data_IF_565564600659
#
_entry.id   IF_565564600659
#
_cell.length_a   1.000
_cell.length_b   1.000
_cell.length_c   1.000
_cell.angle_alpha   90.00
_cell.angle_beta   90.00
_cell.angle_gamma   90.00
#
_symmetry.space_group_name_H-M   'P 1'
#
loop_
_entity.id
_entity.type
_entity.pdbx_description
1 polymer ?
#
# COMPACT_ATOMS: atom_id res chain seq x y z
N UNK A 1 -8.49 -1.82 -0.49
CA UNK A 1 -9.48 -2.41 1.01
C UNK A 1 -9.79 -1.09 1.88
N UNK A 2 -9.01 -0.24 2.38
CA UNK A 2 -8.88 1.11 3.31
C UNK A 2 -9.19 1.82 2.91
N UNK A 3 -9.39 2.39 1.54
CA UNK A 3 -9.59 3.87 0.91
C UNK A 3 -11.24 4.16 1.51
N UNK A 4 -12.05 2.97 0.88
CA UNK A 4 -13.61 3.72 1.48
C UNK A 4 -13.68 3.98 2.76
N UNK A 5 -12.87 3.66 3.43
CA UNK A 5 -13.09 3.44 4.91
C UNK A 5 -12.83 4.81 5.72
N UNK A 6 -11.68 5.34 5.20
CA UNK A 6 -10.93 6.80 5.75
C UNK A 6 -11.80 7.42 6.07
N UNK A 7 -13.39 7.91 5.29
CA UNK A 7 -14.08 8.57 5.54
C UNK A 7 -15.04 8.67 6.83
N UNK A 8 -15.27 7.41 6.98
CA UNK A 8 -16.21 6.88 8.18
C UNK A 8 -15.58 6.77 9.02
N UNK A 9 -13.93 6.50 9.30
CA UNK A 9 -12.88 5.88 10.45
C UNK A 9 -12.57 7.83 11.04
N UNK A 10 -12.32 8.77 9.88
CA UNK A 10 -12.13 10.02 10.42
C UNK A 10 -13.27 10.59 11.37
N UNK A 11 -14.28 10.37 10.44
CA UNK A 11 -15.76 10.57 11.29
C UNK A 11 -15.94 10.09 12.97
N UNK A 12 -15.41 8.65 12.76
CA UNK A 12 -16.02 7.87 14.23
C UNK A 12 -14.89 8.68 15.52
N UNK A 13 -14.06 9.05 14.73
CA UNK A 13 -12.91 10.02 15.67
C UNK A 13 -13.02 11.51 15.74
N UNK A 14 -14.36 11.54 15.34
CA UNK A 14 -14.79 13.18 15.67
C UNK A 14 -14.34 14.29 14.85
N UNK A 15 -13.54 14.13 13.52
CA UNK A 15 -13.11 14.70 12.22
C UNK A 15 -14.29 15.19 11.79
N UNK A 16 -14.45 16.70 11.62
CA UNK A 16 -15.01 17.50 10.52
C UNK A 16 -14.73 17.10 9.13
N UNK A 17 -15.81 16.77 8.09
CA UNK A 17 -15.81 16.34 7.08
C UNK A 17 -14.59 17.10 6.07
N UNK A 18 -14.44 18.10 6.81
CA UNK A 18 -13.30 19.39 5.65
C UNK A 18 -11.79 18.49 5.76
N UNK A 19 -12.01 18.64 7.25
CA UNK A 19 -10.67 17.53 8.41
C UNK A 19 -10.60 16.40 7.36
N UNK A 20 -11.51 15.76 7.09
CA UNK A 20 -11.13 13.86 6.85
C UNK A 20 -10.44 14.39 5.23
N UNK A 21 -11.21 15.66 4.72
CA UNK A 21 -11.11 15.67 3.35
C UNK A 21 -9.37 16.25 3.08
N UNK A 22 -9.00 17.48 3.83
CA UNK A 22 -7.87 17.32 3.91
C UNK A 22 -7.03 16.82 4.57
N UNK A 23 -7.04 15.86 5.27
CA UNK A 23 -6.15 14.21 5.34
C UNK A 23 -5.85 13.48 4.27
N UNK A 24 -7.22 13.02 3.21
CA UNK A 24 -7.21 12.68 2.08
C UNK A 24 -6.14 13.21 1.65
N UNK A 25 -6.63 14.41 1.07
CA UNK A 25 -5.71 15.50 0.23
C UNK A 25 -3.83 15.61 0.36
N UNK A 26 -3.43 15.70 1.40
CA UNK A 26 -2.49 15.51 2.08
C UNK A 26 -1.80 14.71 1.66
N UNK A 27 -2.40 12.74 1.39
CA UNK A 27 -1.75 11.64 1.34
C UNK A 27 -1.71 11.80 -0.03
N UNK A 28 -2.49 12.33 -1.32
CA UNK A 28 -2.38 12.43 -2.44
C UNK A 28 -1.03 13.21 -2.81
N UNK A 29 -0.88 14.24 -2.11
CA UNK A 29 -0.07 15.45 -2.37
C UNK A 29 1.52 14.36 -2.07
N UNK A 30 1.51 13.86 -0.80
CA UNK A 30 2.66 12.63 -0.57
C UNK A 30 2.88 12.08 -1.35
N UNK A 31 2.24 11.06 -1.85
CA UNK A 31 2.17 10.11 -2.54
C UNK A 31 2.40 10.83 -4.29
N UNK A 32 2.30 12.01 -4.67
CA UNK A 32 2.31 12.38 -5.61
C UNK A 32 4.11 12.80 -5.81
N UNK A 33 4.38 13.54 -4.95
CA UNK A 33 5.70 13.91 -4.70
C UNK A 33 6.85 12.67 -4.56
N UNK A 34 6.63 12.01 -3.60
CA UNK A 34 7.38 10.86 -3.46
C UNK A 34 7.26 9.56 -4.74
N UNK A 35 6.38 9.43 -5.47
CA UNK A 35 6.22 8.73 -6.69
C UNK A 35 7.52 8.66 -7.52
N UNK A 36 7.97 10.18 -7.50
CA UNK A 36 9.19 10.11 -8.70
C UNK A 36 10.27 10.39 -7.88
N UNK A 37 10.64 10.26 -6.48
CA UNK A 37 11.65 10.27 -5.58
C UNK A 37 12.19 8.77 -5.22
N UNK A 38 10.93 7.86 -5.08
CA UNK A 38 10.91 6.18 -4.93
C UNK A 38 11.04 5.85 -5.79
N UNK A 39 10.66 6.24 -7.22
CA UNK A 39 10.77 5.82 -8.79
C UNK A 39 12.69 5.83 -8.56
N UNK A 40 13.13 7.02 -8.89
CA UNK A 40 14.34 7.03 -9.09
C UNK A 40 15.34 6.17 -7.88
N UNK A 41 15.31 6.50 -6.62
CA UNK A 41 15.77 5.85 -5.48
C UNK A 41 15.78 4.05 -5.98
N UNK A 42 14.60 3.77 -6.53
CA UNK A 42 14.62 2.44 -6.89
C UNK A 42 15.83 1.80 -7.97
N UNK A 43 15.26 2.56 -9.10
CA UNK A 43 16.63 2.80 -9.81
C UNK A 43 17.81 2.14 -9.68
N UNK A 44 18.25 3.54 -8.24
CA UNK A 44 20.09 3.41 -8.09
C UNK A 44 20.12 1.90 -7.00
N UNK A 45 19.12 1.98 -5.95
CA UNK A 45 19.20 1.43 -4.58
C UNK A 45 19.08 -0.68 -5.49
N UNK A 46 18.44 -0.49 -7.09
CA UNK A 46 18.08 -1.84 -7.00
C UNK A 46 16.51 -2.08 -6.31
N UNK A 47 15.64 -2.68 -7.22
CA UNK A 47 14.13 -2.40 -7.56
C UNK A 47 13.89 -3.66 -6.77
N UNK A 48 14.53 -4.74 -6.77
CA UNK A 48 14.05 -5.54 -4.91
C UNK A 48 14.37 -4.84 -3.74
N UNK A 49 15.15 -4.50 -3.22
CA UNK A 49 15.59 -4.09 -2.26
C UNK A 49 14.46 -2.51 -1.82
N UNK A 50 14.24 -2.09 -2.85
CA UNK A 50 13.20 -0.86 -2.77
C UNK A 50 11.81 -1.30 -2.85
N UNK A 51 11.27 -1.87 -3.50
CA UNK A 51 10.25 -2.99 -3.37
C UNK A 51 9.69 -3.24 -1.49
N UNK A 52 10.62 -4.47 -1.31
CA UNK A 52 10.72 -4.87 -0.38
C UNK A 52 10.67 -4.01 0.98
N UNK A 53 11.19 -2.77 1.47
CA UNK A 53 11.14 -1.53 2.31
C UNK A 53 9.90 -1.04 1.85
N UNK A 54 9.34 -0.79 0.61
CA UNK A 54 7.83 -0.10 0.55
C UNK A 54 6.88 -1.41 0.88
N UNK A 55 6.87 -2.38 0.79
CA UNK A 55 6.23 -3.53 1.99
C UNK A 55 6.37 -3.08 3.17
N UNK A 56 7.41 -3.45 3.83
CA UNK A 56 7.54 -3.23 5.13
C UNK A 56 7.04 -2.21 5.71
N UNK A 57 7.53 -0.68 5.06
CA UNK A 57 6.76 0.51 5.65
C UNK A 57 5.39 1.10 5.04
N UNK A 58 4.73 0.45 4.25
CA UNK A 58 3.71 0.13 4.05
C UNK A 58 2.70 -0.61 5.26
N UNK A 59 3.57 -2.08 5.49
CA UNK A 59 3.00 -2.97 6.82
C UNK A 59 2.78 -1.93 8.04
N UNK A 60 4.08 -1.59 8.48
CA UNK A 60 4.05 -0.85 9.68
C UNK A 60 2.92 0.89 9.43
N UNK A 61 2.56 1.26 8.42
CA UNK A 61 1.67 2.10 8.25
C UNK A 61 0.52 2.00 8.43
N UNK A 62 0.16 0.68 7.87
CA UNK A 62 -1.16 -0.18 7.98
C UNK A 62 -1.75 -0.58 9.77
N UNK A 63 -0.28 -0.95 10.56
CA UNK A 63 -0.19 -1.32 11.93
C UNK A 63 -0.88 0.26 12.70
N UNK A 64 -0.22 1.06 12.05
CA UNK A 64 -0.09 2.27 12.99
C UNK A 64 -1.59 2.66 12.42
N UNK A 65 -2.25 2.88 11.12
CA UNK A 65 -3.54 3.29 10.91
C UNK A 65 -4.73 2.45 11.89
N UNK A 66 -4.59 0.73 11.71
CA UNK A 66 -5.56 0.13 13.02
C UNK A 66 -5.25 0.71 14.42
N UNK A 67 -4.23 0.93 15.12
CA UNK A 67 -3.59 1.60 16.41
C UNK A 67 -4.58 3.14 16.66
N UNK A 68 -4.71 3.83 15.53
CA UNK A 68 -5.45 5.41 15.43
C UNK A 68 -6.74 5.17 16.10
N UNK A 69 -6.45 5.97 17.17
CA UNK A 69 -7.44 5.93 18.37
C UNK A 69 -7.67 8.12 18.22
N UNK A 70 -6.84 8.71 17.76
CA UNK A 70 -7.14 10.13 17.65
C UNK A 70 -7.00 10.72 16.28
N UNK A 71 -7.63 11.52 15.71
CA UNK A 71 -7.66 12.42 14.00
C UNK A 71 -6.15 12.28 14.60
N UNK A 72 -5.47 12.75 14.92
CA UNK A 72 -3.44 13.17 15.21
C UNK A 72 -2.87 11.72 14.80
N UNK A 73 -3.37 11.02 15.50
CA UNK A 73 -2.45 10.16 15.26
C UNK A 73 -2.86 9.18 13.77
N UNK A 74 -3.79 9.09 13.56
CA UNK A 74 -4.68 8.56 11.72
C UNK A 74 -3.59 9.47 10.97
N UNK A 75 -3.54 10.92 10.91
CA UNK A 75 -3.30 11.79 10.09
C UNK A 75 -1.51 11.54 10.16
N UNK A 76 -0.58 10.90 11.46
CA UNK A 76 0.52 10.97 11.33
C UNK A 76 1.07 9.26 10.57
N UNK A 77 -0.17 8.20 10.85
CA UNK A 77 0.34 7.32 10.27
C UNK A 77 -0.28 6.99 8.46
N UNK A 78 -0.49 8.13 8.06
CA UNK A 78 -1.03 8.11 6.48
C UNK A 78 0.49 9.06 6.02
N UNK A 79 1.32 9.47 6.87
CA UNK A 79 3.07 10.00 6.37
C UNK A 79 3.70 8.72 5.50
N UNK A 80 3.85 7.52 6.30
CA UNK A 80 4.41 6.78 6.09
C UNK A 80 3.89 5.82 4.69
N UNK A 81 2.48 5.83 4.71
CA UNK A 81 1.96 4.63 3.92
C UNK A 81 2.09 6.00 2.12
N UNK A 82 1.65 7.36 2.93
CA UNK A 82 1.57 7.92 1.75
C UNK A 82 3.45 7.90 0.69
N UNK A 83 4.40 7.71 1.80
CA UNK A 83 5.56 8.17 1.45
C UNK A 83 5.49 6.61 0.73
N UNK A 84 5.54 5.09 0.73
CA UNK A 84 6.36 4.31 0.50
C UNK A 84 5.40 3.02 -0.02
N UNK A 85 4.22 3.43 -0.27
CA UNK A 85 3.00 2.39 -1.34
C UNK A 85 2.82 3.17 -2.60
N UNK A 86 4.29 2.61 -2.96
CA UNK A 86 4.74 2.57 -4.75
C UNK A 86 4.92 1.11 -4.82
N UNK A 87 4.63 0.47 -4.29
CA UNK A 87 4.79 -1.33 -4.61
C UNK A 87 4.18 -1.49 -6.15
N UNK A 88 3.34 -0.95 -6.33
CA UNK A 88 2.86 -1.12 -7.71
C UNK A 88 3.11 -0.84 -9.28
N UNK A 89 3.75 0.12 -9.08
CA UNK A 89 4.70 1.03 -9.69
C UNK A 89 6.23 0.32 -9.73
N UNK A 90 7.16 -0.06 -8.66
CA UNK A 90 8.27 -0.69 -8.66
C UNK A 90 7.85 -1.68 -9.23
N UNK A 91 6.83 -2.66 -9.02
CA UNK A 91 6.70 -4.12 -9.10
C UNK A 91 6.34 -4.05 -10.83
N UNK A 92 5.57 -3.29 -11.19
CA UNK A 92 5.43 -3.04 -12.80
C UNK A 92 7.20 -3.06 -13.56
N UNK A 93 7.81 -1.99 -12.94
CA UNK A 93 9.39 -1.71 -13.23
C UNK A 93 10.02 -3.19 -13.42
N UNK A 94 9.84 -3.51 -12.22
CA UNK A 94 11.10 -4.62 -12.21
C UNK A 94 10.08 -6.09 -12.96
N UNK A 95 9.37 -6.08 -13.25
CA UNK A 95 8.40 -7.09 -14.14
C UNK A 95 9.01 -6.97 -15.47
N UNK A 96 9.26 -5.59 -15.84
CA UNK A 96 9.91 -5.10 -17.45
C UNK A 96 10.96 -5.23 -17.60
N UNK A 97 11.57 -5.22 -16.26
CA UNK A 97 13.58 -5.46 -16.64
C UNK A 97 13.27 -7.53 -16.29
N UNK A 98 13.06 -7.89 -16.15
CA UNK A 98 13.01 -9.21 -15.86
C UNK A 98 12.35 -10.08 -16.60
N UNK A 99 11.24 -9.81 -17.48
CA UNK A 99 10.75 -10.18 -18.83
C UNK A 99 11.75 -9.75 -19.88
N UNK A 100 11.38 -10.92 -21.32
CA UNK A 100 11.99 -10.62 -22.20
C UNK A 100 10.93 -9.58 -23.06
N UNK A 101 11.39 -8.78 -23.96
CA UNK A 101 10.72 -7.71 -24.67
C UNK A 101 9.73 -8.27 -25.67
N UNK A 102 9.97 -9.76 -26.30
CA UNK A 102 8.69 -10.40 -26.99
C UNK A 102 7.31 -10.82 -25.75
N UNK A 103 8.03 -10.92 -24.78
CA UNK A 103 7.21 -11.47 -23.36
C UNK A 103 6.31 -9.90 -22.94
N UNK A 104 6.81 -8.94 -22.56
CA UNK A 104 6.29 -7.99 -21.85
C UNK A 104 4.66 -7.79 -21.79
N UNK A 105 4.44 -7.69 -23.37
CA UNK A 105 2.77 -7.16 -23.30
C UNK A 105 2.15 -7.98 -22.46
N UNK A 106 2.28 -9.92 -22.72
CA UNK A 106 1.74 -10.63 -22.37
C UNK A 106 1.64 -10.54 -20.32
N UNK A 107 3.10 -10.60 -19.88
CA UNK A 107 3.34 -10.12 -18.76
C UNK A 107 2.45 -9.00 -17.95
N UNK A 108 3.00 -7.84 -18.41
CA UNK A 108 2.07 -6.66 -18.26
C UNK A 108 0.79 -6.99 -17.98
N UNK A 109 0.21 -7.74 -19.14
CA UNK A 109 -1.09 -7.90 -19.44
C UNK A 109 -2.12 -8.43 -18.09
N UNK A 110 -1.03 -9.49 -17.67
CA UNK A 110 -1.48 -10.61 -16.83
C UNK A 110 -1.37 -9.82 -14.77
N UNK A 111 -0.56 -9.24 -15.23
CA UNK A 111 0.01 -7.98 -14.03
C UNK A 111 -1.19 -7.37 -13.59
N UNK A 112 -1.85 -6.54 -14.76
CA UNK A 112 -3.10 -5.86 -14.68
C UNK A 112 -4.44 -6.67 -14.64
N UNK A 113 -4.82 -7.68 -14.88
CA UNK A 113 -5.30 -8.38 -14.31
C UNK A 113 -5.54 -8.36 -12.98
N UNK A 114 -4.21 -9.07 -12.46
CA UNK A 114 -4.31 -9.71 -11.08
C UNK A 114 -4.91 -7.84 -10.60
N UNK A 115 -3.88 -6.97 -10.67
CA UNK A 115 -4.19 -5.58 -10.22
C UNK A 115 -5.64 -5.67 -10.35
N UNK A 116 -6.46 -5.19 -11.44
CA UNK A 116 -7.97 -4.93 -11.29
C UNK A 116 -8.95 -5.90 -10.45
N UNK A 117 -8.43 -7.01 -10.70
CA UNK A 117 -9.25 -8.27 -9.56
C UNK A 117 -9.08 -7.30 -8.44
N UNK A 118 -7.75 -7.15 -7.76
CA UNK A 118 -7.78 -6.54 -6.42
C UNK A 118 -8.09 -5.54 -6.12
N UNK A 119 -8.29 -4.53 -6.97
CA UNK A 119 -9.47 -3.54 -6.82
C UNK A 119 -10.83 -3.32 -7.04
N UNK A 120 -11.04 -4.18 -7.52
CA UNK A 120 -12.80 -4.54 -7.33
C UNK A 120 -13.05 -5.34 -6.07
N UNK A 121 -11.87 -6.39 -5.90
CA UNK A 121 -12.39 -7.50 -4.30
C UNK A 121 -11.81 -6.42 -3.46
N UNK A 122 -10.86 -5.97 -3.31
CA UNK A 122 -10.56 -5.12 -2.54
C UNK A 122 -11.55 -4.02 -1.61
N UNK A 123 -11.70 -3.13 -2.14
CA UNK A 123 -13.15 -2.39 -1.05
C UNK A 123 -14.20 -3.52 -0.95
N UNK A 124 -14.52 -4.04 -1.59
CA UNK A 124 -15.82 -5.48 -1.12
C UNK A 124 -15.58 -5.63 -0.23
N UNK A 125 -14.50 -6.26 -0.03
CA UNK A 125 -14.25 -7.17 1.16
C UNK A 125 -14.19 -6.33 2.46
N UNK A 126 -13.34 -4.84 2.27
CA UNK A 126 -12.88 -3.97 2.56
C UNK A 126 -14.34 -3.08 4.13
N UNK A 127 -15.06 -2.98 2.53
CA UNK A 127 -16.61 -2.56 3.07
C UNK A 127 -17.53 -3.33 3.63
N UNK A 128 -17.28 -4.78 3.75
CA UNK A 128 -18.08 -5.70 4.74
C UNK A 128 -17.16 -5.74 5.88
N UNK A 129 -16.39 -6.10 5.92
CA UNK A 129 -15.43 -5.79 7.20
C UNK A 129 -15.28 -4.51 8.15
N UNK A 130 -15.85 -3.53 7.52
CA UNK A 130 -15.87 -2.43 8.23
C UNK A 130 -17.73 -2.48 9.16
N UNK A 131 -18.37 -2.83 8.35
CA UNK A 131 -19.43 -3.09 9.08
C UNK A 131 -19.78 -4.15 10.62
N UNK A 132 -18.46 -4.85 10.52
CA UNK A 132 -18.83 -5.53 11.92
C UNK A 132 -17.93 -4.80 12.80
N UNK A 133 -17.77 -4.94 14.55
CA UNK A 133 -17.56 -4.51 15.68
C UNK A 133 -15.96 -4.11 15.56
N UNK A 134 -15.47 -3.12 15.52
CA UNK A 134 -14.03 -2.84 14.86
C UNK A 134 -13.34 -2.86 13.70
N UNK A 135 -14.41 -3.36 12.98
CA UNK A 135 -14.11 -3.57 11.46
C UNK A 135 -12.91 -2.53 10.93
N UNK A 136 -12.81 -1.27 10.75
CA UNK A 136 -11.78 -0.72 10.35
C UNK A 136 -10.12 -1.13 10.88
N UNK A 137 -10.05 -1.16 12.57
CA UNK A 137 -9.27 -2.06 13.11
C UNK A 137 -8.88 -3.41 12.16
N UNK A 138 -9.52 -4.01 12.34
CA UNK A 138 -9.42 -5.45 11.54
C UNK A 138 -9.28 -5.42 9.64
N UNK A 139 -9.95 -4.59 9.08
CA UNK A 139 -9.26 -4.31 7.66
C UNK A 139 -8.17 -3.43 8.22
N UNK A 140 -7.78 -2.58 8.59
CA UNK A 140 -6.17 -2.49 8.78
C UNK A 140 -5.30 -3.52 9.61
N UNK A 141 -5.43 -4.51 10.20
CA UNK A 141 -4.59 -5.62 10.26
C UNK A 141 -4.70 -6.39 9.15
N UNK A 142 -5.25 -6.98 8.84
CA UNK A 142 -5.39 -7.99 7.40
C UNK A 142 -4.97 -7.18 6.45
N UNK A 143 -4.81 -6.15 6.12
CA UNK A 143 -3.57 -5.20 5.50
C UNK A 143 -2.22 -5.22 5.72
N UNK A 144 -2.20 -5.17 6.99
CA UNK A 144 -0.84 -5.16 7.44
C UNK A 144 -0.29 -6.92 7.04
N UNK A 145 -0.87 -7.49 7.77
CA UNK A 145 -0.62 -8.97 7.58
C UNK A 145 -0.24 -9.51 6.01
N UNK A 146 -1.61 -9.07 5.26
CA UNK A 146 -0.76 -9.33 3.45
C UNK A 146 0.28 -8.43 2.95
N UNK A 147 0.70 -7.23 3.57
CA UNK A 147 1.80 -6.74 2.97
C UNK A 147 2.71 -8.00 3.96
N UNK A 148 2.86 -7.89 5.10
CA UNK A 148 4.17 -8.62 5.41
C UNK A 148 3.78 -10.04 5.14
N UNK A 149 2.96 -11.00 4.67
CA UNK A 149 3.23 -12.13 3.76
C UNK A 149 3.78 -11.87 2.41
N UNK A 150 3.07 -10.69 1.95
CA UNK A 150 4.19 -10.67 0.63
C UNK A 150 5.25 -9.92 0.78
N UNK A 151 5.88 -9.48 1.88
CA UNK A 151 6.95 -8.90 2.36
C UNK A 151 8.10 -11.01 2.42
N UNK A 152 7.38 -11.69 3.01
CA UNK A 152 8.28 -13.32 2.97
C UNK A 152 8.47 -13.80 1.87
N UNK A 153 7.57 -13.36 0.58
CA UNK A 153 8.02 -14.30 -0.48
C UNK A 153 9.12 -13.57 -1.43
N UNK A 154 9.30 -12.28 -1.57
CA UNK A 154 10.57 -11.50 -1.87
C UNK A 154 11.90 -11.78 -1.26
N UNK A 155 11.81 -12.10 0.29
CA UNK A 155 12.49 -12.19 1.15
C UNK A 155 13.07 -13.64 1.24
N UNK A 156 12.28 -14.15 1.14
CA UNK A 156 12.64 -15.78 1.07
C UNK A 156 13.86 -15.98 -0.48
N UNK A 157 12.58 -15.38 -1.46
CA UNK A 157 14.01 -15.44 -2.86
C UNK A 157 15.10 -14.87 -2.79
N UNK A 158 15.04 -13.76 -2.37
CA UNK A 158 16.45 -12.69 -1.75
C UNK A 158 17.48 -13.46 -0.79
N UNK A 159 17.02 -14.42 0.36
CA UNK A 159 17.78 -15.22 0.96
C UNK A 159 18.07 -16.40 0.18
N UNK A 160 17.33 -16.63 -0.45
CA UNK A 160 18.11 -18.10 -1.08
C UNK A 160 18.58 -17.74 -2.97
N UNK A 161 19.18 -16.41 -2.91
CA UNK A 161 19.98 -15.81 -3.89
C UNK A 161 21.12 -15.54 -3.59
N UNK A 162 21.57 -15.16 -2.19
CA UNK A 162 22.79 -15.21 -1.80
C UNK A 162 23.61 -16.30 -1.37
N UNK A 163 24.64 -16.57 -2.00
CA UNK A 163 25.38 -17.94 -1.86
C UNK A 163 25.86 -18.05 -1.08
#
# INVERSE_FOLDING_TARGET
MVIPLLGLHARSLGASPTVAGIIGSSYGILQLFSSTLVGCWSDVVGRRCSLLLCILLSALGYLLLGASTSVFLFALARVPVGIFKHTLSISRALLSDLVVEKERPMALGRFNTATSAGFILGPMLGGYLAELEGGFRLTALICCSVFVLNAAAPVLALICSVP
#
